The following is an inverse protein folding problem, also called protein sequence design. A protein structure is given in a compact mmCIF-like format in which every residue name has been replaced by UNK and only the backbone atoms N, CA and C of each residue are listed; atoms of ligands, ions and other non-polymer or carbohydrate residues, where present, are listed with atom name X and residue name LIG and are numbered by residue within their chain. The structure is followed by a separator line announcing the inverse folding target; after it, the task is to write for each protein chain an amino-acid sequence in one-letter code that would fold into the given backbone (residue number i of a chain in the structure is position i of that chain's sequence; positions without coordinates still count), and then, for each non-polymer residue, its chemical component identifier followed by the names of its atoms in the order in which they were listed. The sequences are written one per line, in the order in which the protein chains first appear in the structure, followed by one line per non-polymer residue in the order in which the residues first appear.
data_IF_593694222797
#
_entry.id   IF_593694222797
#
_cell.length_a   1.000
_cell.length_b   1.000
_cell.length_c   1.000
_cell.angle_alpha   90.00
_cell.angle_beta   90.00
_cell.angle_gamma   90.00
#
_symmetry.space_group_name_H-M   'P 1'
#
loop_
_entity.id
_entity.type
_entity.pdbx_description
1 polymer ?
#
# COMPACT_ATOMS: atom_id res chain seq x y z
N UNK A 1 10.70 13.87 16.01
CA UNK A 1 10.92 12.80 15.48
C UNK A 1 11.72 13.17 14.17
N UNK A 2 12.55 12.40 12.93
CA UNK A 2 12.77 13.40 11.90
C UNK A 2 12.12 12.55 10.72
N UNK A 3 10.95 12.88 9.70
CA UNK A 3 10.27 12.24 9.06
C UNK A 3 10.19 13.13 7.71
N UNK A 4 10.22 11.86 6.29
CA UNK A 4 10.81 12.42 5.18
C UNK A 4 9.00 13.06 4.49
N UNK A 5 8.68 14.20 4.09
CA UNK A 5 7.46 14.23 3.43
C UNK A 5 7.62 14.41 2.51
N UNK A 6 8.60 14.88 1.41
CA UNK A 6 8.92 14.92 0.27
C UNK A 6 10.34 14.93 -0.09
N UNK A 7 10.53 14.72 -1.44
CA UNK A 7 11.96 14.63 -2.01
C UNK A 7 11.99 15.67 -3.35
N UNK A 8 13.20 15.84 -3.25
CA UNK A 8 13.01 16.97 -4.95
C UNK A 8 14.81 16.77 -5.04
N UNK A 9 15.21 16.69 -5.85
CA UNK A 9 16.58 17.05 -6.77
C UNK A 9 16.51 18.02 -8.05
N UNK A 10 17.55 18.73 -8.38
CA UNK A 10 18.06 19.22 -9.53
C UNK A 10 18.28 18.40 -10.21
N UNK A 11 19.20 17.23 -10.31
CA UNK A 11 19.70 16.37 -11.19
C UNK A 11 18.64 15.34 -11.39
N UNK A 12 17.16 14.76 -11.11
CA UNK A 12 16.48 13.73 -10.82
C UNK A 12 15.15 14.11 -11.23
N UNK A 13 14.13 14.62 -12.42
CA UNK A 13 12.80 15.36 -12.46
C UNK A 13 11.93 14.88 -12.03
N UNK A 14 11.29 15.54 -10.82
CA UNK A 14 10.18 14.80 -10.22
C UNK A 14 9.28 14.37 -11.69
N UNK A 15 8.44 13.15 -11.66
CA UNK A 15 7.78 12.44 -12.33
C UNK A 15 6.02 12.43 -11.96
N UNK A 16 5.81 12.45 -10.47
CA UNK A 16 4.78 12.30 -10.01
C UNK A 16 4.78 12.26 -8.33
N UNK A 17 3.77 13.33 -7.88
CA UNK A 17 3.91 13.53 -6.59
C UNK A 17 3.00 12.73 -6.48
N UNK A 18 2.74 11.73 -5.66
CA UNK A 18 1.43 10.91 -5.38
C UNK A 18 1.16 11.54 -3.85
N UNK A 19 0.14 10.61 -3.07
CA UNK A 19 -0.42 10.93 -1.50
C UNK A 19 0.41 10.98 -0.52
N UNK A 20 1.11 9.73 -1.07
CA UNK A 20 2.84 9.10 -0.08
C UNK A 20 3.71 8.71 -0.42
N UNK A 21 3.81 9.00 -1.98
CA UNK A 21 4.97 8.35 -2.61
C UNK A 21 5.66 9.82 -3.64
N UNK A 22 6.67 9.52 -3.82
CA UNK A 22 7.13 10.98 -5.03
C UNK A 22 8.03 9.75 -5.96
N UNK A 23 7.83 10.40 -7.27
CA UNK A 23 8.11 8.92 -8.42
C UNK A 23 9.02 10.10 -9.31
N UNK A 24 10.55 9.94 -9.70
CA UNK A 24 11.32 10.45 -10.12
C UNK A 24 12.07 10.06 -11.38
N UNK A 25 13.21 10.13 -11.91
CA UNK A 25 13.23 10.32 -13.63
C UNK A 25 14.77 9.69 -13.03
N UNK A 26 15.27 8.54 -12.99
CA UNK A 26 16.42 8.31 -12.65
C UNK A 26 17.46 8.25 -13.85
N UNK A 27 18.70 8.89 -13.75
CA UNK A 27 19.16 8.91 -15.03
C UNK A 27 19.52 7.76 -15.83
N UNK A 28 19.68 6.27 -15.56
CA UNK A 28 19.45 5.37 -16.06
C UNK A 28 18.04 5.11 -16.92
N UNK A 29 17.35 6.25 -16.90
CA UNK A 29 15.74 6.03 -17.58
C UNK A 29 14.66 5.29 -16.69
N UNK A 30 15.07 4.62 -15.55
CA UNK A 30 14.23 3.77 -14.74
C UNK A 30 13.25 4.72 -14.00
N UNK A 31 12.64 4.26 -12.83
CA UNK A 31 11.63 5.30 -12.03
C UNK A 31 12.69 4.83 -10.55
N UNK A 32 12.42 6.41 -10.02
CA UNK A 32 13.19 6.17 -8.36
C UNK A 32 11.47 6.48 -8.22
N UNK A 33 11.45 5.68 -6.74
CA UNK A 33 10.19 5.81 -5.93
C UNK A 33 10.52 6.25 -4.54
N UNK A 34 10.51 7.36 -4.27
CA UNK A 34 10.87 7.78 -2.90
C UNK A 34 9.17 7.41 -1.79
N UNK A 35 9.69 6.56 -0.53
CA UNK A 35 7.96 6.29 -0.06
C UNK A 35 8.76 7.13 1.00
N UNK A 36 7.19 7.76 1.50
CA UNK A 36 7.39 9.09 2.32
C UNK A 36 6.70 8.76 3.54
N UNK A 37 7.08 9.18 4.63
CA UNK A 37 6.10 9.52 6.21
C UNK A 37 4.68 10.10 6.11
N UNK A 38 4.34 10.69 4.97
CA UNK A 38 3.30 10.90 4.89
C UNK A 38 2.19 9.68 4.82
N UNK A 39 1.02 10.30 5.39
CA UNK A 39 -0.37 9.42 5.84
C UNK A 39 -1.89 10.12 4.92
N UNK A 40 -2.01 9.38 4.52
CA UNK A 40 -3.23 9.53 3.81
C UNK A 40 -4.76 9.19 4.19
N UNK A 41 -5.96 9.58 4.26
CA UNK A 41 -7.14 9.53 4.95
C UNK A 41 -8.18 9.93 4.19
N UNK A 42 -9.13 9.09 4.27
CA UNK A 42 -10.14 9.84 3.43
C UNK A 42 -10.18 10.85 2.41
N UNK A 43 -9.35 10.64 1.73
CA UNK A 43 -8.98 11.06 -0.18
C UNK A 43 -7.97 11.94 0.30
N UNK A 44 -7.26 12.56 1.86
CA UNK A 44 -6.77 13.55 2.52
C UNK A 44 -5.49 13.17 2.85
N UNK A 45 -4.50 14.21 2.20
CA UNK A 45 -3.04 13.65 3.08
C UNK A 45 -3.20 14.73 4.40
N UNK A 46 -2.73 13.86 5.61
CA UNK A 46 -2.47 14.71 6.95
C UNK A 46 -1.56 15.62 7.05
N UNK A 47 -1.59 17.12 7.71
CA UNK A 47 -0.47 17.73 7.92
C UNK A 47 0.61 16.95 8.63
N UNK A 48 0.22 15.85 9.43
CA UNK A 48 1.26 14.84 10.20
C UNK A 48 1.92 13.59 9.41
N UNK A 49 3.14 13.70 9.42
CA UNK A 49 3.37 12.41 8.72
C UNK A 49 4.20 11.62 10.42
N UNK A 50 4.12 10.18 10.05
CA UNK A 50 4.19 8.87 10.90
C UNK A 50 5.37 8.49 10.48
N UNK A 51 6.51 8.77 11.73
CA UNK A 51 7.76 8.40 11.52
C UNK A 51 8.08 6.85 10.96
N UNK A 52 9.03 6.61 10.55
CA UNK A 52 9.30 5.07 10.03
C UNK A 52 8.25 4.71 8.69
N UNK A 53 6.87 5.29 8.89
CA UNK A 53 5.78 4.63 8.16
C UNK A 53 6.15 4.50 6.70
N UNK A 54 7.35 5.63 5.89
CA UNK A 54 7.88 4.86 4.61
C UNK A 54 8.79 3.92 4.41
N UNK A 55 9.72 3.73 5.26
CA UNK A 55 10.40 2.97 5.26
C UNK A 55 9.96 1.54 5.57
N UNK A 56 8.81 1.14 6.38
CA UNK A 56 8.08 0.35 6.67
C UNK A 56 7.58 -0.20 5.30
N UNK A 57 6.80 0.39 4.76
CA UNK A 57 5.73 0.20 3.05
C UNK A 57 6.94 -0.19 2.46
N UNK A 58 8.03 0.33 1.99
CA UNK A 58 9.14 0.32 1.41
C UNK A 58 9.62 -1.28 1.60
N UNK A 59 9.94 -1.25 2.94
CA UNK A 59 10.87 -2.91 3.04
C UNK A 59 9.36 -3.73 2.70
N UNK A 60 8.55 -3.68 3.42
CA UNK A 60 7.59 -4.64 3.33
C UNK A 60 6.92 -4.66 2.07
N UNK A 61 7.24 -3.95 0.98
CA UNK A 61 7.18 -3.98 -0.42
C UNK A 61 8.04 -4.78 -1.27
N UNK A 62 9.11 -4.46 -0.84
CA UNK A 62 10.29 -5.62 -1.23
C UNK A 62 10.74 -6.88 -0.80
N UNK A 63 10.48 -7.08 0.45
CA UNK A 63 9.76 -8.18 0.89
C UNK A 63 8.95 -9.22 -0.18
N UNK A 64 7.83 -8.55 0.12
CA UNK A 64 6.56 -9.51 -0.44
C UNK A 64 6.76 -9.88 -2.50
N UNK A 65 7.59 -8.43 -2.92
CA UNK A 65 8.22 -9.02 -4.46
C UNK A 65 8.73 -9.52 -4.32
N UNK A 66 10.02 -9.80 -3.44
CA UNK A 66 11.02 -10.87 -3.46
C UNK A 66 9.94 -12.24 -3.22
N UNK A 67 8.88 -12.21 -2.59
CA UNK A 67 8.81 -13.58 -2.17
C UNK A 67 7.97 -14.54 -3.31
N UNK A 68 7.44 -13.25 -4.11
CA UNK A 68 6.08 -13.61 -5.01
C UNK A 68 6.64 -13.48 -6.62
N UNK A 69 7.52 -13.57 -6.73
CA UNK A 69 8.74 -13.37 -8.21
C UNK A 69 8.46 -14.37 -8.82
N UNK A 70 8.39 -15.50 -8.80
CA UNK A 70 7.54 -16.57 -9.01
C UNK A 70 6.55 -16.90 -9.61
N UNK A 71 5.71 -15.84 -9.08
CA UNK A 71 3.83 -16.01 -9.60
C UNK A 71 3.95 -15.31 -10.76
N UNK A 72 5.04 -14.06 -10.41
CA UNK A 72 4.33 -12.85 -11.57
C UNK A 72 5.88 -12.22 -11.09
N UNK A 73 6.78 -11.82 -12.33
CA UNK A 73 7.09 -10.51 -12.79
C UNK A 73 6.97 -9.29 -11.75
N UNK A 74 7.99 -8.75 -11.26
CA UNK A 74 7.56 -7.07 -10.95
C UNK A 74 8.44 -6.44 -11.50
N UNK A 75 8.39 -4.85 -10.80
CA UNK A 75 8.52 -3.59 -11.63
C UNK A 75 10.16 -3.72 -10.80
N UNK A 76 10.54 -4.05 -9.49
CA UNK A 76 11.51 -3.93 -8.68
C UNK A 76 12.83 -4.10 -9.49
N UNK A 77 13.87 -3.46 -9.42
CA UNK A 77 15.00 -3.31 -10.34
C UNK A 77 15.99 -3.49 -8.50
N UNK A 78 16.12 -2.80 -7.75
CA UNK A 78 16.96 -2.80 -6.30
C UNK A 78 16.14 -1.91 -5.14
N UNK A 79 16.47 -2.07 -3.94
CA UNK A 79 16.24 -1.11 -2.83
C UNK A 79 17.51 -0.49 -2.87
N UNK A 80 17.27 0.71 -2.89
CA UNK A 80 18.26 2.03 -2.88
C UNK A 80 18.52 2.58 -1.61
N UNK A 81 17.34 2.43 -0.64
CA UNK A 81 17.54 3.10 0.96
C UNK A 81 16.12 2.39 1.14
N UNK A 82 16.04 2.46 2.93
CA UNK A 82 14.86 1.97 3.57
C UNK A 82 13.67 2.92 2.81
N UNK A 83 13.75 4.10 2.14
CA UNK A 83 13.15 4.78 1.85
C UNK A 83 12.50 5.10 0.29
N UNK A 84 13.49 4.56 -0.22
CA UNK A 84 13.86 4.56 -1.65
C UNK A 84 13.82 2.99 -2.87
N UNK A 85 13.22 2.84 -3.46
CA UNK A 85 13.18 2.21 -4.26
C UNK A 85 13.57 2.28 -5.48
N UNK A 86 14.92 1.72 -6.51
CA UNK A 86 14.62 1.58 -8.23
C UNK A 86 13.98 0.84 -8.97
N UNK A 87 12.51 1.44 -9.58
CA UNK A 87 11.79 0.32 -10.49
C UNK A 87 12.05 0.43 -11.93
N UNK A 88 11.36 -0.33 -12.99
CA UNK A 88 11.41 -0.65 -14.47
C UNK A 88 10.17 0.50 -14.67
N UNK A 89 10.40 1.12 -15.74
CA UNK A 89 9.38 2.03 -15.73
C UNK A 89 8.39 1.30 -16.86
N UNK A 90 7.00 1.06 -15.67
CA UNK A 90 6.31 -0.02 -16.92
C UNK A 90 5.09 1.26 -17.18
N UNK A 91 4.15 0.62 -18.26
CA UNK A 91 2.77 1.53 -18.66
C UNK A 91 1.98 1.00 -17.64
N UNK A 92 1.55 1.96 -16.72
CA UNK A 92 0.49 1.23 -15.34
C UNK A 92 -1.27 1.07 -16.22
N UNK A 93 -1.59 0.10 -15.69
CA UNK A 93 -3.33 -0.18 -15.99
C UNK A 93 -3.98 0.61 -14.97
N UNK A 94 -4.85 1.23 -15.57
CA UNK A 94 -5.80 2.29 -14.65
C UNK A 94 -6.90 1.57 -13.97
N UNK A 95 -6.88 0.20 -13.61
CA UNK A 95 -7.33 -1.21 -12.94
C UNK A 95 -6.59 -1.28 -11.86
N UNK A 96 -7.21 -1.01 -10.44
CA UNK A 96 -7.02 -1.93 -9.21
C UNK A 96 -7.88 -3.00 -9.09
N UNK A 97 -6.64 -4.19 -8.47
CA UNK A 97 -7.49 -5.46 -8.52
C UNK A 97 -7.93 -5.43 -6.82
N UNK A 98 -8.88 -5.18 -6.16
CA UNK A 98 -9.12 -5.63 -4.95
C UNK A 98 -9.77 -6.92 -4.79
N UNK A 99 -8.81 -7.81 -3.94
CA UNK A 99 -9.17 -8.79 -3.60
C UNK A 99 -9.92 -8.63 -1.88
N UNK A 100 -10.74 -9.45 -1.55
CA UNK A 100 -11.87 -9.15 -0.43
C UNK A 100 -12.03 -10.97 -0.11
N UNK A 101 -11.38 -11.14 1.00
CA UNK A 101 -11.97 -12.20 2.10
C UNK A 101 -12.79 -12.67 3.22
N UNK A 102 -13.17 -11.46 3.32
CA UNK A 102 -14.28 -11.07 4.78
C UNK A 102 -15.18 -9.64 3.90
N UNK A 103 -16.22 -9.65 4.72
CA UNK A 103 -16.88 -8.86 4.70
C UNK A 103 -16.56 -7.56 5.59
N UNK A 104 -15.88 -5.95 5.46
CA UNK A 104 -15.76 -5.05 5.75
C UNK A 104 -15.85 -4.14 5.51
N UNK A 105 -15.04 -3.06 5.81
CA UNK A 105 -14.90 -1.74 5.20
C UNK A 105 -15.78 -1.21 4.30
N UNK A 106 -15.59 -0.58 3.14
CA UNK A 106 -16.50 0.12 1.87
C UNK A 106 -17.82 -0.88 1.88
N UNK A 107 -17.31 -2.32 1.98
CA UNK A 107 -18.08 -3.07 1.40
C UNK A 107 -18.97 -3.37 2.31
N UNK A 108 -19.29 -3.66 3.67
CA UNK A 108 -19.13 -3.84 4.71
C UNK A 108 -20.75 -2.22 4.70
N UNK A 109 -20.20 -1.05 4.60
CA UNK A 109 -20.79 0.45 4.86
C UNK A 109 -21.92 -0.11 3.58
N UNK A 110 -21.69 -0.36 2.18
CA UNK A 110 -22.81 -0.74 0.85
C UNK A 110 -23.76 -2.11 1.16
N UNK A 111 -22.99 -3.04 2.11
CA UNK A 111 -23.96 -4.30 2.59
C UNK A 111 -24.84 -3.68 3.63
N UNK A 112 -24.91 -2.67 4.32
CA UNK A 112 -25.73 -1.70 5.37
C UNK A 112 -26.47 -1.53 4.61
N UNK A 113 -25.95 -0.73 3.74
CA UNK A 113 -27.18 0.52 2.84
C UNK A 113 -27.72 -0.40 1.99
N UNK A 114 -27.94 -1.71 1.76
CA UNK A 114 -28.78 -2.23 0.80
C UNK A 114 -28.51 -2.89 -0.17
N UNK A 115 -27.16 -2.88 -0.42
CA UNK A 115 -26.30 -3.20 -1.55
C UNK A 115 -25.92 -4.80 -1.45
N UNK A 116 -25.97 -5.34 -2.89
CA UNK A 116 -25.90 -7.09 -2.47
C UNK A 116 -24.80 -7.23 -3.56
N UNK A 117 -24.24 -6.37 -4.83
CA UNK A 117 -23.70 -6.42 -5.95
C UNK A 117 -22.18 -5.54 -5.73
N UNK A 118 -21.43 -6.08 -5.85
CA UNK A 118 -20.33 -5.15 -5.83
C UNK A 118 -18.91 -5.62 -6.77
N UNK A 119 -19.28 -4.55 -7.75
CA UNK A 119 -18.31 -4.88 -8.99
C UNK A 119 -18.69 -6.10 -9.70
N UNK A 120 -20.02 -6.54 -9.89
CA UNK A 120 -20.51 -8.04 -10.28
C UNK A 120 -20.54 -9.26 -8.95
N UNK A 121 -20.36 -9.31 -8.31
CA UNK A 121 -20.39 -10.22 -7.73
C UNK A 121 -21.09 -9.78 -6.86
N UNK A 122 -22.38 -10.69 -6.61
CA UNK A 122 -23.67 -10.68 -5.78
C UNK A 122 -23.25 -11.81 -4.50
N UNK A 123 -23.32 -11.00 -3.09
CA UNK A 123 -23.60 -11.40 -2.15
C UNK A 123 -24.72 -11.85 -1.61
N UNK A 124 -24.89 -12.99 -0.80
CA UNK A 124 -26.16 -13.52 0.17
C UNK A 124 -26.88 -12.08 0.64
N UNK A 125 -28.24 -11.99 1.47
CA UNK A 125 -28.47 -11.87 2.70
C UNK A 125 -27.95 -12.05 4.13
N UNK A 126 -27.74 -11.83 4.77
CA UNK A 126 -27.60 -12.38 6.32
C UNK A 126 -26.51 -12.30 6.64
N UNK A 127 -25.17 -12.32 6.04
CA UNK A 127 -24.02 -11.86 6.22
C UNK A 127 -24.02 -10.59 7.70
N UNK A 128 -22.97 -10.97 8.61
CA UNK A 128 -22.72 -10.35 9.24
C UNK A 128 -21.12 -9.32 9.46
N UNK A 129 -20.87 -8.70 9.89
CA UNK A 129 -19.80 -7.43 9.86
C UNK A 129 -18.68 -8.57 9.84
N UNK A 130 -17.30 -8.61 9.24
CA UNK A 130 -16.28 -9.19 9.23
C UNK A 130 -16.62 -10.46 9.05
N UNK A 131 -17.56 -11.15 8.47
CA UNK A 131 -17.56 -12.48 8.11
C UNK A 131 -16.67 -13.05 7.17
N UNK A 132 -16.10 -14.06 7.33
CA UNK A 132 -15.05 -14.42 6.19
C UNK A 132 -16.16 -14.97 4.86
N UNK A 133 -15.74 -14.93 3.57
CA UNK A 133 -16.14 -15.23 2.58
C UNK A 133 -15.72 -16.85 2.62
N UNK A 134 -16.45 -17.53 1.64
CA UNK A 134 -15.84 -19.31 1.36
C UNK A 134 -14.94 -19.14 0.50
N UNK A 135 -14.66 -17.90 -0.62
CA UNK A 135 -13.72 -18.13 -0.96
C UNK A 135 -13.71 -16.25 -1.57
N UNK A 136 -12.28 -16.04 -1.20
CA UNK A 136 -11.99 -14.58 -2.04
C UNK A 136 -12.58 -13.98 -3.31
N UNK A 137 -13.39 -12.94 -2.94
CA UNK A 137 -13.55 -12.14 -4.21
C UNK A 137 -12.81 -11.19 -4.69
N UNK A 138 -12.24 -10.99 -6.15
CA UNK A 138 -12.34 -10.08 -6.68
C UNK A 138 -13.28 -9.10 -7.08
N UNK A 139 -12.58 -7.38 -6.65
CA UNK A 139 -13.77 -6.44 -6.97
C UNK A 139 -13.24 -5.02 -7.30
N UNK A 140 -12.90 -4.82 -9.14
CA UNK A 140 -12.06 -4.58 -9.35
C UNK A 140 -12.67 -2.99 -8.93
N UNK A 141 -11.54 -1.85 -9.53
CA UNK A 141 -11.78 -0.19 -9.22
C UNK A 141 -11.14 0.10 -10.22
N UNK A 142 -11.61 1.05 -10.78
CA UNK A 142 -11.03 2.30 -12.19
C UNK A 142 -9.86 3.15 -10.99
N UNK A 143 -9.05 3.53 -11.25
CA UNK A 143 -8.04 4.57 -11.04
C UNK A 143 -8.12 5.96 -11.44
N UNK A 144 -9.16 6.36 -11.60
CA UNK A 144 -9.87 7.49 -11.97
C UNK A 144 -9.24 8.77 -10.75
N UNK A 145 -10.00 9.99 -10.76
CA UNK A 145 -9.61 11.09 -9.92
C UNK A 145 -10.32 10.23 -8.38
N UNK A 146 -11.67 10.24 -8.49
CA UNK A 146 -12.31 9.06 -7.40
C UNK A 146 -12.05 7.70 -7.83
N UNK A 147 -11.63 6.60 -7.04
CA UNK A 147 -12.16 4.92 -7.34
C UNK A 147 -13.40 4.66 -7.52
N UNK A 148 -13.81 4.08 -8.71
CA UNK A 148 -15.46 3.50 -9.64
C UNK A 148 -15.37 2.10 -9.26
N UNK A 149 -16.10 1.86 -8.55
CA UNK A 149 -16.30 0.16 -8.90
C UNK A 149 -17.08 0.00 -10.16
N UNK A 150 -16.73 -1.14 -10.93
CA UNK A 150 -17.01 -1.15 -12.45
C UNK A 150 -16.78 -2.69 -11.89
N UNK A 151 -17.38 -3.08 -13.22
CA UNK A 151 -17.63 -4.33 -13.32
C UNK A 151 -16.29 -5.16 -14.31
N UNK A 152 -16.52 -7.04 -14.31
CA UNK A 152 -15.36 -6.99 -15.89
C UNK A 152 -16.18 -6.96 -17.09
N UNK A 153 -17.33 -7.18 -17.20
CA UNK A 153 -17.70 -6.74 -18.34
C UNK A 153 -17.85 -5.24 -18.38
N UNK A 154 -17.96 -4.61 -17.60
CA UNK A 154 -17.79 -2.71 -18.03
C UNK A 154 -15.93 -2.87 -18.48
N UNK A 155 -15.30 -3.13 -17.82
CA UNK A 155 -13.89 -2.90 -17.95
C UNK A 155 -13.57 -3.20 -19.36
N UNK A 156 -14.02 -4.27 -19.91
CA UNK A 156 -14.03 -4.22 -21.68
C UNK A 156 -14.47 -3.46 -22.42
N UNK A 157 -16.10 -3.35 -22.21
CA UNK A 157 -16.59 -2.50 -22.91
C UNK A 157 -16.55 -1.30 -22.74
N UNK A 158 -15.48 -0.72 -21.86
CA UNK A 158 -15.39 0.84 -21.82
C UNK A 158 -13.65 0.79 -22.03
N UNK A 159 -13.17 -0.15 -22.42
CA UNK A 159 -11.81 -0.01 -23.18
C UNK A 159 -10.67 -0.04 -22.41
N UNK A 160 -11.40 -0.40 -20.44
CA UNK A 160 -10.06 -0.06 -19.77
C UNK A 160 -8.47 -1.30 -19.54
N UNK A 161 -9.59 -2.39 -20.13
CA UNK A 161 -8.63 -3.86 -20.31
C UNK A 161 -9.59 -4.40 -21.09
N UNK A 162 -8.37 -5.64 -22.00
CA UNK A 162 -8.89 -6.57 -22.57
C UNK A 162 -9.76 -7.98 -21.87
N UNK A 163 -10.70 -8.82 -22.18
CA UNK A 163 -10.75 -9.72 -21.63
C UNK A 163 -9.28 -10.41 -20.80
N UNK A 164 -8.43 -10.71 -21.81
CA UNK A 164 -7.28 -11.58 -21.65
C UNK A 164 -6.88 -11.30 -20.67
N UNK A 165 -6.39 -9.62 -20.45
CA UNK A 165 -5.54 -9.10 -19.54
C UNK A 165 -6.55 -8.93 -18.13
N UNK A 166 -7.96 -8.91 -18.31
CA UNK A 166 -9.10 -9.24 -17.24
C UNK A 166 -8.37 -10.33 -16.33
N UNK A 167 -8.76 -11.67 -17.01
CA UNK A 167 -8.38 -12.76 -16.75
C UNK A 167 -7.13 -12.95 -16.57
N UNK A 168 -6.06 -12.68 -16.88
CA UNK A 168 -4.45 -12.94 -16.45
C UNK A 168 -4.82 -12.08 -15.13
N UNK A 169 -4.67 -10.67 -14.93
CA UNK A 169 -4.91 -10.11 -13.91
C UNK A 169 -5.46 -10.77 -11.88
N UNK A 170 -6.79 -11.18 -12.80
CA UNK A 170 -7.69 -12.08 -11.83
C UNK A 170 -6.81 -13.28 -11.17
N UNK A 171 -6.33 -13.94 -11.89
CA UNK A 171 -5.51 -15.30 -11.46
C UNK A 171 -4.57 -14.98 -10.92
N UNK A 172 -3.55 -13.70 -11.19
CA UNK A 172 -2.62 -13.54 -10.49
C UNK A 172 -3.11 -12.87 -8.99
N UNK A 173 -3.91 -11.76 -9.54
CA UNK A 173 -4.04 -11.59 -7.86
C UNK A 173 -4.78 -12.66 -6.75
N UNK A 174 -5.62 -13.26 -6.99
CA UNK A 174 -5.80 -14.68 -6.04
C UNK A 174 -4.51 -15.56 -6.07
N UNK A 175 -3.78 -15.73 -6.81
CA UNK A 175 -2.84 -16.50 -6.38
C UNK A 175 -1.54 -15.58 -5.30
N UNK A 176 -1.31 -14.22 -5.61
CA UNK A 176 -0.71 -13.70 -4.74
C UNK A 176 -1.66 -13.30 -3.51
N UNK A 177 -2.93 -13.50 -3.25
CA UNK A 177 -3.45 -13.29 -1.92
C UNK A 177 -3.71 -14.12 -1.54
N UNK A 178 -3.46 -15.70 -2.13
CA UNK A 178 -3.40 -16.78 -1.51
C UNK A 178 -2.07 -17.29 -0.82
N UNK A 179 -0.96 -17.29 -1.58
CA UNK A 179 0.33 -16.95 -0.87
C UNK A 179 0.83 -16.05 -0.09
N UNK A 180 -0.01 -14.87 -0.01
CA UNK A 180 0.66 -14.28 1.55
C UNK A 180 -0.78 -14.55 2.17
N UNK A 181 -1.80 -14.90 2.20
CA UNK A 181 -2.86 -15.33 2.99
C UNK A 181 -2.47 -16.50 4.01
N UNK A 182 -1.74 -17.50 3.14
CA UNK A 182 -0.91 -18.46 3.91
C UNK A 182 0.41 -18.13 4.90
N UNK A 183 1.21 -17.02 3.88
CA UNK A 183 2.66 -16.79 5.05
C UNK A 183 2.24 -16.35 6.12
N UNK A 184 0.97 -15.50 5.82
CA UNK A 184 0.99 -14.64 7.39
C UNK A 184 0.21 -15.63 8.29
N UNK A 185 -0.75 -16.36 8.49
CA UNK A 185 -1.62 -17.54 8.60
C UNK A 185 -0.59 -18.17 9.60
N UNK A 186 0.76 -17.91 9.56
CA UNK A 186 2.12 -19.29 10.02
C UNK A 186 2.26 -18.10 10.83
N UNK A 187 2.28 -16.45 10.80
CA UNK A 187 2.63 -15.42 11.74
C UNK A 187 1.31 -15.43 12.80
N UNK A 188 0.21 -15.46 12.73
CA UNK A 188 -1.22 -15.23 13.39
C UNK A 188 -1.70 -14.05 12.94
N UNK A 189 -1.45 -13.86 11.69
CA UNK A 189 -2.30 -12.49 10.35
C UNK A 189 -3.41 -12.99 9.87
N UNK A 190 -4.54 -12.25 10.09
CA UNK A 190 -4.98 -12.49 8.84
C UNK A 190 -5.18 -11.55 7.51
N UNK A 191 -4.93 -11.99 6.55
CA UNK A 191 -5.13 -10.98 5.11
C UNK A 191 -6.00 -10.74 4.61
N UNK A 192 -6.95 -9.77 5.21
CA UNK A 192 -8.42 -9.99 5.26
C UNK A 192 -9.19 -9.07 4.04
N UNK A 193 -8.55 -8.09 3.28
CA UNK A 193 -7.97 -7.89 2.04
C UNK A 193 -6.93 -6.71 1.67
N UNK A 194 -6.83 -6.78 -0.16
CA UNK A 194 -5.60 -5.90 -0.78
C UNK A 194 -5.86 -5.81 -1.65
N UNK A 195 -5.67 -4.51 -2.06
CA UNK A 195 -5.35 -3.80 -3.86
C UNK A 195 -3.99 -4.32 -4.18
N UNK A 196 -4.13 -4.88 -5.37
CA UNK A 196 -2.95 -5.11 -6.43
C UNK A 196 -3.11 -4.06 -7.65
N UNK A 197 -1.88 -3.02 -8.04
CA UNK A 197 -2.17 -2.59 -9.46
C UNK A 197 -0.54 -3.37 -10.42
N UNK A 198 -1.40 -3.36 -11.69
CA UNK A 198 -0.43 -4.24 -12.76
C UNK A 198 -0.16 -2.70 -13.46
N UNK A 199 1.48 -3.52 -14.41
CA UNK A 199 1.85 -2.50 -15.72
C UNK A 199 2.45 -3.71 -16.26
N UNK A 200 2.13 -3.16 -18.15
CA UNK A 200 3.06 -3.95 -18.98
C UNK A 200 4.37 -2.97 -19.37
N UNK A 201 4.97 -4.55 -19.21
CA UNK A 201 6.65 -3.68 -19.55
C UNK A 201 7.05 -4.59 -21.03
N UNK A 202 7.12 -3.83 -21.91
CA UNK A 202 7.28 -4.69 -22.87
C UNK A 202 6.40 -5.39 -23.62
N UNK A 203 4.75 -5.58 -23.40
CA UNK A 203 4.04 -5.86 -23.96
C UNK A 203 3.44 -6.77 -22.36
N UNK A 204 4.34 -7.27 -21.46
CA UNK A 204 4.44 -8.02 -20.02
C UNK A 204 3.49 -7.68 -18.86
N UNK A 205 2.65 -8.90 -18.92
CA UNK A 205 1.72 -8.30 -17.26
C UNK A 205 2.90 -8.11 -16.31
N UNK A 206 3.57 -7.41 -15.48
CA UNK A 206 3.70 -7.00 -14.20
C UNK A 206 2.86 -6.80 -12.98
N UNK A 207 3.61 -7.02 -11.68
CA UNK A 207 3.31 -6.41 -10.63
C UNK A 207 3.88 -5.27 -10.53
N UNK A 208 2.99 -4.07 -10.15
CA UNK A 208 3.59 -2.75 -9.43
C UNK A 208 3.09 -2.03 -8.70
N UNK A 209 3.44 -1.11 -7.82
CA UNK A 209 3.31 -0.48 -6.92
C UNK A 209 3.66 -1.01 -5.83
N UNK A 210 2.84 -1.47 -5.06
CA UNK A 210 3.09 -2.49 -3.66
C UNK A 210 2.13 -3.25 -3.81
N UNK A 211 2.28 -4.52 -2.51
CA UNK A 211 1.62 -5.06 -1.83
C UNK A 211 2.04 -5.56 -0.97
N UNK A 212 0.69 -5.97 -0.16
CA UNK A 212 0.51 -6.47 1.19
C UNK A 212 1.30 -5.60 2.29
N UNK A 213 0.98 -4.39 2.20
CA UNK A 213 1.36 -3.05 2.90
C UNK A 213 0.08 -2.92 3.99
N UNK A 214 0.38 -2.30 4.92
CA UNK A 214 -0.95 -1.19 6.06
C UNK A 214 -1.42 -0.44 5.02
N UNK A 215 -0.91 -0.03 3.81
CA UNK A 215 -1.63 1.00 2.97
C UNK A 215 -2.56 0.22 1.87
N UNK A 216 -1.97 -0.75 1.38
CA UNK A 216 -2.88 -1.59 0.32
C UNK A 216 -3.59 -2.36 0.80
N UNK A 217 -3.27 -2.89 2.00
CA UNK A 217 -3.94 -4.23 3.04
C UNK A 217 -4.86 -3.76 4.38
N UNK A 218 -5.72 -4.47 4.52
CA UNK A 218 -6.03 -5.00 5.92
C UNK A 218 -5.33 -6.06 6.69
N UNK A 219 -4.95 -6.01 7.80
CA UNK A 219 -4.72 -7.13 8.71
C UNK A 219 -5.10 -6.91 10.27
N UNK A 220 -5.34 -7.97 10.56
CA UNK A 220 -6.20 -8.42 11.35
C UNK A 220 -5.52 -9.49 12.44
N UNK A 221 -5.51 -9.58 13.56
CA UNK A 221 -4.87 -10.48 14.40
C UNK A 221 -5.61 -11.71 14.48
N UNK A 222 -5.21 -12.80 14.40
CA UNK A 222 -6.15 -13.95 14.44
C UNK A 222 -6.53 -15.10 15.37
N UNK A 223 -5.87 -14.22 16.77
CA UNK A 223 -5.98 -14.37 17.65
C UNK A 223 -7.36 -13.78 18.43
N UNK A 224 -7.46 -12.48 17.93
CA UNK A 224 -8.60 -11.71 18.06
C UNK A 224 -9.26 -11.31 17.63
N UNK A 225 -9.32 -12.06 16.30
CA UNK A 225 -10.86 -12.50 15.23
C UNK A 225 -11.10 -13.72 15.83
N UNK A 226 -10.52 -14.60 16.29
CA UNK A 226 -11.42 -16.02 16.90
C UNK A 226 -11.73 -15.97 18.01
N UNK A 227 -11.26 -14.71 18.94
CA UNK A 227 -12.33 -14.52 19.98
C UNK A 227 -13.34 -13.81 19.92
N UNK A 228 -13.51 -12.58 19.18
CA UNK A 228 -14.20 -11.66 18.70
C UNK A 228 -14.20 -11.18 17.63
N UNK A 229 -14.61 -11.84 16.60
CA UNK A 229 -14.61 -10.97 14.95
C UNK A 229 -14.76 -9.44 14.87
N UNK A 230 -15.47 -8.46 16.03
CA UNK A 230 -16.09 -7.30 16.08
C UNK A 230 -14.51 -6.41 16.54
N UNK A 231 -14.24 -6.92 17.54
CA UNK A 231 -13.31 -6.25 18.22
C UNK A 231 -11.67 -6.70 17.98
N UNK A 232 -11.73 -6.95 16.88
CA UNK A 232 -10.15 -8.12 16.12
C UNK A 232 -9.25 -6.67 16.29
N UNK A 233 -7.82 -7.42 16.65
CA UNK A 233 -6.98 -5.68 16.68
C UNK A 233 -6.61 -5.51 15.12
N UNK A 234 -6.76 -4.00 14.50
CA UNK A 234 -6.35 -4.22 13.52
C UNK A 234 -5.23 -3.31 13.28
N UNK A 235 -4.43 -4.01 12.65
CA UNK A 235 -2.90 -3.98 12.22
C UNK A 235 -2.28 -3.11 11.21
N UNK A 236 -3.24 -2.44 10.80
CA UNK A 236 -3.31 -1.28 9.54
C UNK A 236 -3.53 0.16 10.01
N UNK A 237 -3.02 0.66 8.92
CA UNK A 237 -3.97 2.37 9.24
C UNK A 237 -5.45 2.46 9.89
N UNK A 238 -6.12 1.45 9.71
CA UNK A 238 -7.43 1.54 10.46
C UNK A 238 -7.46 2.15 11.84
N UNK A 239 -6.61 2.31 12.62
CA UNK A 239 -6.30 3.04 14.12
C UNK A 239 -6.34 4.09 14.06
N UNK A 240 -5.13 4.93 13.01
CA UNK A 240 -5.66 6.15 12.53
C UNK A 240 -7.17 6.74 11.94
N UNK A 241 -7.75 6.02 11.04
CA UNK A 241 -8.84 6.04 10.73
C UNK A 241 -10.28 6.61 11.74
N UNK A 242 -10.19 5.12 12.67
CA UNK A 242 -11.12 5.20 13.70
C UNK A 242 -10.81 6.59 14.81
N UNK A 243 -9.64 7.02 15.18
CA UNK A 243 -9.56 8.33 16.05
C UNK A 243 -9.91 9.57 14.96
N UNK A 244 -9.75 9.48 13.32
CA UNK A 244 -10.05 10.68 12.84
C UNK A 244 -12.11 10.53 12.54
N UNK A 245 -12.10 9.53 12.82
CA UNK A 245 -13.72 9.51 13.06
C UNK A 245 -14.67 10.16 14.37
N UNK A 246 -14.08 9.28 15.37
CA UNK A 246 -13.68 9.80 16.62
C UNK A 246 -13.99 11.19 17.39
N UNK A 247 -12.91 11.66 16.40
CA UNK A 247 -12.51 13.22 16.41
C UNK A 247 -13.14 14.31 15.50
N UNK A 248 -14.16 13.54 14.46
CA UNK A 248 -14.90 14.44 13.61
C UNK A 248 -15.46 15.43 13.92
N UNK A 249 -15.72 16.86 13.57
CA UNK A 249 -16.03 17.92 13.98
C UNK A 249 -17.00 18.76 13.07
N UNK A 250 -17.82 19.11 13.33
CA UNK A 250 -18.63 20.09 12.41
C UNK A 250 -18.57 19.53 10.62
N UNK A 251 -18.62 18.16 10.64
CA UNK A 251 -18.70 17.05 9.37
C UNK A 251 -16.99 17.25 9.05
N UNK A 252 -16.29 17.48 9.38
CA UNK A 252 -14.59 17.75 9.00
C UNK A 252 -13.63 16.49 9.91
N UNK A 253 -12.91 15.82 8.90
CA UNK A 253 -12.06 15.09 9.53
C UNK A 253 -10.68 16.39 10.64
N UNK A 254 -10.27 16.28 11.75
CA UNK A 254 -8.47 16.36 11.38
C UNK A 254 -7.65 16.50 11.03
N UNK A 255 -7.14 17.86 10.51
CA UNK A 255 -5.89 17.87 9.51
C UNK A 255 -4.48 16.71 10.04
N UNK A 256 -4.21 17.84 11.37
CA UNK A 256 -3.14 16.78 12.37
C UNK A 256 -3.63 15.53 13.24
N UNK A 257 -2.66 14.82 13.66
CA UNK A 257 -2.59 14.01 15.06
C UNK A 257 -2.25 14.52 16.04
N UNK A 258 -2.34 14.57 17.45
CA UNK A 258 -1.91 14.38 18.31
C UNK A 258 -0.14 13.67 18.52
N UNK A 259 0.75 14.26 19.14
CA UNK A 259 1.99 13.15 19.68
C UNK A 259 1.50 11.80 19.77
N UNK A 260 0.67 11.56 20.73
CA UNK A 260 0.60 10.37 21.03
C UNK A 260 -0.27 9.44 20.21
N UNK A 261 -1.21 10.06 19.52
CA UNK A 261 -1.55 8.95 18.39
C UNK A 261 -0.55 8.70 16.96
N UNK A 262 0.40 9.67 16.74
CA UNK A 262 1.22 9.83 16.14
C UNK A 262 2.07 8.42 16.35
N UNK A 263 2.39 8.83 17.57
CA UNK A 263 3.90 7.73 18.44
C UNK A 263 3.45 6.16 18.39
N UNK A 264 1.95 6.46 18.24
CA UNK A 264 0.97 4.75 18.87
C UNK A 264 0.90 4.33 17.33
N UNK A 265 0.86 5.13 16.06
CA UNK A 265 0.71 5.16 14.69
C UNK A 265 2.34 4.19 14.19
N UNK A 266 3.05 5.23 14.79
CA UNK A 266 4.65 4.35 13.84
C UNK A 266 5.06 2.79 14.84
N UNK A 267 4.59 2.73 16.08
CA UNK A 267 4.60 1.80 17.07
C UNK A 267 4.38 0.23 15.93
N UNK A 268 2.68 0.72 15.54
CA UNK A 268 1.97 -0.20 14.83
C UNK A 268 2.52 -0.39 13.23
N UNK A 269 3.31 0.40 12.67
CA UNK A 269 3.72 0.24 11.57
C UNK A 269 5.12 -0.81 11.45
N UNK A 270 5.77 -0.10 13.05
CA UNK A 270 6.93 -0.86 13.26
C UNK A 270 6.96 -2.43 13.86
N UNK A 271 5.70 -2.83 14.68
CA UNK A 271 5.39 -3.98 14.80
C UNK A 271 4.79 -4.91 13.81
N UNK A 272 3.75 -4.34 12.57
CA UNK A 272 3.80 -5.31 11.67
C UNK A 272 4.69 -5.54 10.85
N UNK A 273 5.78 -4.50 10.38
CA UNK A 273 7.24 -4.88 9.48
C UNK A 273 8.24 -6.04 10.53
N UNK A 274 7.86 -6.13 11.62
CA UNK A 274 8.68 -6.96 12.64
C UNK A 274 8.08 -8.41 11.99
N UNK A 275 6.82 -8.62 12.60
CA UNK A 275 5.74 -9.85 12.42
C UNK A 275 5.79 -10.11 11.26
N UNK A 276 5.89 -9.68 9.80
CA UNK A 276 5.81 -9.95 8.62
C UNK A 276 7.09 -10.63 8.15
N UNK A 277 7.91 -9.84 8.54
CA UNK A 277 9.59 -9.52 7.71
C UNK A 277 10.69 -11.05 8.90
N UNK A 278 9.81 -10.80 10.20
CA UNK A 278 10.34 -11.71 11.47
C UNK A 278 12.03 -10.65 12.09
N UNK A 279 12.10 -9.33 11.68
CA UNK A 279 13.31 -8.96 11.62
C UNK A 279 12.79 -7.53 12.33
N UNK A 280 14.00 -6.77 13.08
CA UNK A 280 13.07 -5.31 13.51
C UNK A 280 13.70 -4.11 12.50
N UNK A 281 12.86 -3.33 11.93
CA UNK A 281 13.25 -2.12 10.55
C UNK A 281 14.75 -2.14 11.05
N UNK A 282 16.07 -2.09 9.96
CA UNK A 282 17.19 -2.11 10.26
C UNK A 282 17.69 -0.42 10.51
N UNK A 283 16.44 0.52 9.82
CA UNK A 283 16.60 2.30 10.45
C UNK A 283 15.72 2.67 11.79
N UNK A 284 15.28 1.92 12.48
CA UNK A 284 14.24 1.91 13.76
C UNK A 284 15.14 1.90 14.78
N UNK A 285 16.55 1.96 15.06
CA UNK A 285 17.51 2.29 16.03
C UNK A 285 17.31 3.82 16.84
N UNK A 286 18.25 3.59 17.89
CA UNK A 286 18.20 4.57 18.54
C UNK A 286 19.11 5.65 18.37
N UNK A 287 20.24 5.43 17.54
CA UNK A 287 21.11 6.27 16.62
C UNK A 287 19.85 6.97 15.47
N UNK A 288 19.40 7.74 15.76
CA UNK A 288 18.56 8.37 14.13
C UNK A 288 19.59 8.94 13.47
N UNK A 289 19.76 8.05 12.42
CA UNK A 289 20.74 9.13 11.47
C UNK A 289 19.52 9.82 10.70
N UNK A 290 19.84 11.59 10.60
CA UNK A 290 18.94 11.76 9.41
C UNK A 290 18.02 11.41 8.82
N UNK A 291 16.92 11.10 8.48
CA UNK A 291 16.38 10.60 7.18
C UNK A 291 16.81 11.11 5.55
N UNK A 292 17.10 12.46 5.78
CA UNK A 292 17.74 13.22 4.49
C UNK A 292 19.17 12.31 4.27
N UNK A 293 19.71 12.85 5.02
CA UNK A 293 21.35 12.85 5.31
C UNK A 293 21.77 11.36 4.35
N UNK A 294 20.54 10.25 4.95
CA UNK A 294 21.13 8.61 4.88
C UNK A 294 20.56 8.27 3.42
N UNK A 295 19.09 9.08 3.32
CA UNK A 295 18.65 9.04 1.85
C UNK A 295 19.51 9.46 0.69
N UNK A 296 19.73 10.44 0.72
CA UNK A 296 21.21 10.85 -0.06
C UNK A 296 22.53 10.46 -0.36
N UNK A 297 23.16 9.53 1.13
CA UNK A 297 23.92 9.14 0.63
C UNK A 297 23.59 7.81 0.25
N UNK A 298 22.78 7.56 0.20
CA UNK A 298 22.15 6.13 -0.63
C UNK A 298 22.22 6.15 -1.61
N UNK A 299 21.50 7.43 -2.28
CA UNK A 299 21.50 8.13 -3.85
C UNK A 299 22.55 7.44 -4.32
N UNK A 300 23.78 8.63 -3.70
CA UNK A 300 25.19 8.75 -4.49
C UNK A 300 25.50 7.39 -4.59
N UNK A 301 25.95 6.35 -3.94
CA UNK A 301 26.59 5.06 -3.51
C UNK A 301 25.72 4.33 -4.61
N UNK A 302 24.59 4.60 -5.36
CA UNK A 302 23.68 3.64 -5.73
C UNK A 302 23.86 3.96 -7.29
N UNK A 303 24.71 5.53 -7.10
CA UNK A 303 25.03 5.87 -8.54
C UNK A 303 23.45 7.01 -8.98
N UNK A 304 22.79 7.06 -8.46
CA UNK A 304 21.33 7.94 -8.52
C UNK A 304 21.81 9.34 -8.95
N UNK A 305 22.20 9.73 -7.54
CA UNK A 305 22.82 11.29 -7.47
C UNK A 305 24.25 11.50 -7.67
N UNK A 306 24.62 12.27 -8.25
CA UNK A 306 26.40 12.82 -7.72
C UNK A 306 26.40 13.26 -7.23
N UNK A 307 27.74 13.00 -6.08
CA UNK A 307 28.88 13.58 -4.56
C UNK A 307 28.48 15.25 -5.50
N UNK A 308 28.43 15.85 -6.21
CA UNK A 308 28.64 17.61 -6.77
C UNK A 308 27.29 18.33 -5.96
N UNK A 309 26.85 17.52 -5.31
CA UNK A 309 25.40 18.46 -4.98
C UNK A 309 25.02 18.67 -3.66
N UNK A 310 26.34 19.70 -2.81
CA UNK A 310 25.99 19.79 -1.80
C UNK A 310 24.69 20.94 -1.51
N UNK A 311 24.13 21.62 -2.60
CA UNK A 311 22.56 22.37 -2.46
C UNK A 311 21.38 21.24 -2.80
N UNK A 312 21.25 19.99 -2.34
CA UNK A 312 19.93 19.04 -2.25
C UNK A 312 18.75 19.76 -1.13
N UNK A 313 18.30 20.70 -1.78
CA UNK A 313 17.12 21.33 -0.60
C UNK A 313 16.13 19.59 -0.90
N UNK A 314 16.14 19.37 -0.25
CA UNK A 314 15.39 18.14 0.87
C UNK A 314 14.66 19.32 1.56
N UNK A 315 13.18 20.30 1.31
CA UNK A 315 12.92 20.95 2.43
C UNK A 315 11.21 19.73 3.15
#
# INVERSE_FOLDING_TARGET
MNTLTHFESPQIPLLHRGKVRDSLRAPSGDRLIIVTDRLSAFDSVLETAIPHKGAVLNGLANFWFAKTAHIIPNHVIKLVDANAMLVKEAEPIKVEMVVRHYLTGSMWRGYQAGQRTFSGVTVPDGLTKHQQFPEPIVTPTTKEESDREITPKNLVSEDWVSQELYDQMTVKSLALFKMGSELLAEKGIILVDTKYEFGLLNGELILIDEMHTPDSSRFWSAEDYARNPETAEQMDKEYVRQWLIANKKDGQYPRALTPEVTQEASRRYLDIYQRIVGEALPTAGPETTDVRARLLANLVAAGVLTSADEELRVL
#
